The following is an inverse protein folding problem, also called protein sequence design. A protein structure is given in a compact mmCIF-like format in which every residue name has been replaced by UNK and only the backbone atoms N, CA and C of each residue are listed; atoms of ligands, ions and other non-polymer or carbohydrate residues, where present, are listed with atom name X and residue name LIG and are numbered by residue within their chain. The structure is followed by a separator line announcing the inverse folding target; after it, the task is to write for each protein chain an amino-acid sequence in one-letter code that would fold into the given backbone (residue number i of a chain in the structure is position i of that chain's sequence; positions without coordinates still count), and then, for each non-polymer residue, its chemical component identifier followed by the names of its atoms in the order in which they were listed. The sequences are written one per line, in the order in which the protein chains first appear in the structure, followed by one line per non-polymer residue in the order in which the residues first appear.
data_IF_946286388420
#
_entry.id   IF_946286388420
#
_cell.length_a   1.000
_cell.length_b   1.000
_cell.length_c   1.000
_cell.angle_alpha   90.00
_cell.angle_beta   90.00
_cell.angle_gamma   90.00
#
_symmetry.space_group_name_H-M   'P 1'
#
loop_
_entity.id
_entity.type
_entity.pdbx_description
1 polymer ?
#
# COMPACT_ATOMS: atom_id res chain seq x y z
N UNK A 1 12.92 4.56 12.23
CA UNK A 1 11.74 4.25 11.80
C UNK A 1 10.66 3.82 12.72
N UNK A 2 10.95 2.53 13.36
CA UNK A 2 9.64 2.04 14.40
C UNK A 2 8.62 2.82 14.72
N UNK A 3 9.05 3.99 15.30
CA UNK A 3 7.96 5.44 15.78
C UNK A 3 6.80 5.65 15.07
N UNK A 4 7.58 6.17 13.93
CA UNK A 4 6.77 6.51 12.09
C UNK A 4 5.34 5.20 12.31
N UNK A 5 6.19 4.13 11.86
CA UNK A 5 5.54 2.60 11.88
C UNK A 5 3.91 2.74 12.91
N UNK A 6 4.71 3.17 13.91
CA UNK A 6 3.47 2.78 15.40
C UNK A 6 2.44 4.09 15.05
N UNK A 7 2.91 5.53 14.73
CA UNK A 7 1.94 6.16 14.61
C UNK A 7 1.17 6.60 13.28
N UNK A 8 1.91 5.37 12.47
CA UNK A 8 1.16 5.15 11.03
C UNK A 8 -0.35 4.57 11.45
N UNK A 9 0.42 3.21 11.80
CA UNK A 9 -0.70 2.17 12.06
C UNK A 9 -1.86 3.11 12.99
N UNK A 10 -2.02 3.59 14.02
CA UNK A 10 -2.62 4.27 15.26
C UNK A 10 -3.25 5.06 14.71
N UNK A 11 -3.16 5.90 13.84
CA UNK A 11 -3.11 6.99 13.14
C UNK A 11 -5.01 6.62 12.52
N UNK A 12 -3.84 5.50 11.38
CA UNK A 12 -5.07 5.33 10.04
C UNK A 12 -5.63 4.15 10.59
N UNK A 13 -5.54 3.53 12.10
CA UNK A 13 -6.82 2.71 12.48
C UNK A 13 -7.84 3.63 12.98
N UNK A 14 -7.55 4.65 13.95
CA UNK A 14 -8.60 5.67 13.65
C UNK A 14 -9.38 6.30 12.67
N UNK A 15 -8.78 6.58 11.82
CA UNK A 15 -9.37 7.18 10.55
C UNK A 15 -10.28 5.71 9.98
N UNK A 16 -9.79 4.39 9.84
CA UNK A 16 -10.83 3.41 9.29
C UNK A 16 -12.00 3.50 10.42
N UNK A 17 -11.95 3.28 11.47
CA UNK A 17 -12.72 3.25 12.74
C UNK A 17 -13.65 3.85 12.59
N UNK A 18 -13.34 5.29 12.64
CA UNK A 18 -14.16 6.47 12.52
C UNK A 18 -14.94 6.64 11.06
N UNK A 19 -14.45 6.49 10.16
CA UNK A 19 -14.81 6.77 8.75
C UNK A 19 -15.65 5.46 8.35
N UNK A 20 -15.35 3.99 8.86
CA UNK A 20 -16.52 3.19 8.33
C UNK A 20 -18.06 3.02 8.96
N UNK A 21 -17.98 3.94 10.18
CA UNK A 21 -19.06 4.28 10.57
C UNK A 21 -20.42 4.28 9.64
N UNK A 22 -21.81 4.28 9.11
CA UNK A 22 -22.77 4.16 8.49
C UNK A 22 -23.28 5.39 8.50
N UNK A 23 -23.39 6.37 9.26
CA UNK A 23 -23.51 8.00 9.55
C UNK A 23 -22.51 8.60 8.43
N UNK A 24 -21.20 8.34 8.36
CA UNK A 24 -20.37 8.90 7.98
C UNK A 24 -19.94 7.96 6.54
N UNK A 25 -20.83 7.77 5.91
CA UNK A 25 -20.85 7.27 4.60
C UNK A 25 -20.91 8.46 3.52
N UNK A 26 -20.27 8.95 3.14
CA UNK A 26 -19.88 10.03 2.06
C UNK A 26 -19.60 9.47 1.06
N UNK A 27 -19.68 10.20 -0.55
CA UNK A 27 -18.70 9.75 -1.10
C UNK A 27 -16.78 10.22 -0.97
N UNK A 28 -16.84 11.41 -0.27
CA UNK A 28 -15.61 11.61 0.23
C UNK A 28 -14.81 10.52 1.21
N UNK A 29 -15.83 10.34 2.07
CA UNK A 29 -15.12 9.52 2.93
C UNK A 29 -15.31 8.04 2.97
N UNK A 30 -15.30 7.66 1.64
CA UNK A 30 -15.29 6.24 0.89
C UNK A 30 -13.68 6.07 0.66
N UNK A 31 -13.34 7.02 -0.44
CA UNK A 31 -12.12 7.48 -1.23
C UNK A 31 -11.11 7.67 0.35
N UNK A 32 -11.55 8.25 1.27
CA UNK A 32 -10.84 8.46 2.81
C UNK A 32 -10.33 7.31 3.27
N UNK A 33 -11.35 6.66 3.28
CA UNK A 33 -11.21 5.33 3.97
C UNK A 33 -9.94 4.40 3.18
N UNK A 34 -10.49 4.38 1.66
CA UNK A 34 -9.97 3.43 0.45
C UNK A 34 -8.46 3.98 1.04
N UNK A 35 -8.13 5.18 1.16
CA UNK A 35 -6.71 5.41 1.13
C UNK A 35 -6.12 4.95 2.79
N UNK A 36 -6.72 4.99 3.35
CA UNK A 36 -6.04 4.42 4.87
C UNK A 36 -5.96 2.91 4.72
N UNK A 37 -7.02 2.42 4.14
CA UNK A 37 -6.92 1.54 4.26
C UNK A 37 -5.54 0.53 3.53
N UNK A 38 -5.36 1.64 2.00
CA UNK A 38 -4.11 1.06 1.46
C UNK A 38 -2.89 1.49 2.46
N UNK A 39 -2.55 2.65 3.04
CA UNK A 39 -1.83 2.72 4.01
C UNK A 39 -1.44 1.99 4.72
N UNK A 40 -2.26 1.51 5.66
CA UNK A 40 -2.27 -0.06 6.27
C UNK A 40 -1.49 -0.93 5.66
N UNK A 41 -2.06 -1.28 4.62
CA UNK A 41 -1.99 -2.36 3.90
C UNK A 41 0.00 -2.45 3.05
N UNK A 42 0.48 -1.56 3.35
CA UNK A 42 1.95 -1.00 2.63
C UNK A 42 2.68 -1.06 4.01
N UNK A 43 2.17 -1.00 5.14
CA UNK A 43 2.94 -1.26 6.54
C UNK A 43 2.92 -2.62 7.24
N UNK A 44 1.84 -3.14 6.98
CA UNK A 44 1.37 -4.74 7.76
C UNK A 44 1.80 -5.85 7.02
N UNK A 45 2.16 -5.52 5.60
CA UNK A 45 2.41 -6.25 5.00
C UNK A 45 4.35 -6.79 4.84
N UNK A 46 5.08 -5.86 5.19
CA UNK A 46 6.14 -6.03 4.82
C UNK A 46 6.66 -6.28 6.72
N UNK A 47 5.96 -5.54 7.30
CA UNK A 47 6.02 -5.76 9.06
C UNK A 47 6.49 -6.94 9.50
N UNK A 48 5.53 -8.72 9.03
CA UNK A 48 5.92 -9.95 9.21
C UNK A 48 7.30 -10.39 9.25
N UNK A 49 7.91 -9.72 8.01
CA UNK A 49 9.10 -10.77 7.34
C UNK A 49 9.82 -9.19 7.81
N UNK A 50 9.70 -8.13 8.25
CA UNK A 50 11.03 -7.46 8.94
C UNK A 50 11.13 -8.21 10.36
N UNK A 51 10.05 -8.10 11.06
CA UNK A 51 10.09 -9.07 12.68
C UNK A 51 10.79 -10.41 12.71
N UNK A 52 10.58 -11.30 11.46
CA UNK A 52 11.15 -12.75 11.19
C UNK A 52 12.57 -12.47 10.91
N UNK A 53 12.97 -11.84 10.27
CA UNK A 53 14.15 -10.83 9.88
C UNK A 53 15.03 -10.69 11.36
N UNK A 54 15.19 -9.71 11.84
CA UNK A 54 15.90 -8.77 12.62
C UNK A 54 15.65 -9.39 14.05
N UNK A 55 13.89 -9.96 14.18
CA UNK A 55 13.90 -10.25 15.49
C UNK A 55 14.03 -12.22 16.11
N UNK A 56 13.63 -12.87 15.19
CA UNK A 56 14.03 -14.06 15.25
C UNK A 56 15.76 -14.48 14.82
N UNK A 57 16.41 -13.29 13.94
CA UNK A 57 17.53 -13.32 13.18
C UNK A 57 18.00 -14.49 12.71
N UNK A 58 17.23 -14.95 11.72
CA UNK A 58 17.07 -15.88 10.76
C UNK A 58 17.26 -15.85 9.06
N UNK A 59 18.25 -14.28 9.19
CA UNK A 59 18.57 -13.99 7.91
C UNK A 59 18.58 -14.79 7.05
N UNK A 60 19.95 -16.05 7.33
CA UNK A 60 20.24 -17.32 6.52
C UNK A 60 19.13 -17.90 5.61
N UNK A 61 17.61 -17.91 6.50
CA UNK A 61 16.84 -18.60 5.86
C UNK A 61 16.18 -18.01 4.70
N UNK A 62 16.55 -16.37 4.76
CA UNK A 62 15.87 -14.93 3.48
C UNK A 62 16.79 -15.10 2.41
N UNK A 63 18.31 -15.46 2.85
CA UNK A 63 18.77 -15.04 1.61
C UNK A 63 19.16 -16.90 0.90
N UNK A 64 18.25 -17.70 1.07
CA UNK A 64 18.27 -18.56 0.35
C UNK A 64 17.41 -19.79 0.62
N UNK A 65 16.35 -20.65 -0.77
CA UNK A 65 16.63 -20.69 -1.58
C UNK A 65 16.27 -19.29 -2.62
N UNK A 66 16.35 -19.63 -3.77
CA UNK A 66 16.12 -18.26 -4.98
C UNK A 66 14.26 -18.31 -4.73
N UNK A 67 13.27 -18.96 -4.73
CA UNK A 67 12.08 -19.13 -4.15
C UNK A 67 11.96 -18.21 -3.01
N UNK A 68 12.74 -17.91 -1.91
CA UNK A 68 12.28 -16.78 -0.39
C UNK A 68 13.09 -15.44 -1.01
N UNK A 69 14.21 -15.64 -1.34
CA UNK A 69 13.81 -13.86 -2.02
C UNK A 69 13.39 -13.47 -3.20
N UNK A 70 12.85 -14.39 -3.97
CA UNK A 70 11.37 -13.96 -4.81
C UNK A 70 10.46 -13.49 -3.92
N UNK A 71 9.83 -14.10 -3.20
CA UNK A 71 9.10 -13.98 -2.22
C UNK A 71 9.09 -12.84 -1.46
N UNK A 72 10.43 -12.95 -0.65
CA UNK A 72 10.81 -11.42 0.61
C UNK A 72 10.38 -10.21 -1.23
N UNK A 73 11.01 -10.11 -1.84
CA UNK A 73 11.45 -9.06 -2.43
C UNK A 73 9.97 -8.77 -3.14
N UNK A 74 8.92 -9.81 -3.71
CA UNK A 74 7.50 -9.45 -3.76
C UNK A 74 6.42 -9.19 -2.47
N UNK A 75 6.79 -9.38 -1.24
CA UNK A 75 6.46 -9.06 -0.04
C UNK A 75 6.66 -7.81 0.40
N UNK A 76 7.93 -6.81 0.59
CA UNK A 76 8.48 -6.09 0.81
C UNK A 76 8.92 -5.08 -0.10
N UNK A 77 8.88 -4.83 -1.29
CA UNK A 77 9.55 -4.36 -2.15
C UNK A 77 7.76 -3.75 -2.94
N UNK A 78 7.54 -4.83 -3.97
CA UNK A 78 6.37 -5.10 -5.04
C UNK A 78 5.09 -4.23 -4.75
N UNK A 79 4.35 -5.44 -3.99
CA UNK A 79 3.17 -5.68 -2.78
C UNK A 79 2.60 -4.26 -2.28
N UNK A 80 3.88 -3.76 -1.03
CA UNK A 80 3.43 -2.58 -0.59
C UNK A 80 3.21 -1.12 -1.11
N UNK A 81 4.47 -1.32 -2.65
CA UNK A 81 4.73 -0.32 -3.39
C UNK A 81 3.50 -0.10 -4.16
N UNK A 82 2.86 -0.96 -4.24
CA UNK A 82 1.42 -1.13 -5.36
C UNK A 82 0.43 -0.70 -4.23
N UNK A 83 0.09 -0.82 -3.65
CA UNK A 83 -0.56 -0.36 -2.45
C UNK A 83 -0.21 1.47 -1.79
N UNK A 84 0.90 1.59 -2.10
CA UNK A 84 1.34 2.80 -1.47
C UNK A 84 0.81 3.79 -3.43
N UNK A 85 1.15 2.63 -4.29
CA UNK A 85 0.66 4.38 -5.52
C UNK A 85 -1.11 4.26 -5.67
N UNK A 86 -1.60 2.96 -4.96
CA UNK A 86 -3.06 2.97 -5.34
C UNK A 86 -3.81 4.43 -3.95
N UNK A 87 -2.76 4.55 -3.30
CA UNK A 87 -3.13 5.59 -1.78
C UNK A 87 -2.85 7.30 -2.39
N UNK A 88 -1.77 6.94 -3.44
CA UNK A 88 -1.71 8.50 -3.83
C UNK A 88 -2.22 8.60 -5.48
N UNK A 89 -2.55 8.03 -5.85
CA UNK A 89 -4.18 7.71 -7.21
C UNK A 89 -5.36 8.02 -6.36
N UNK A 90 -5.51 7.57 -5.37
CA UNK A 90 -6.76 7.91 -4.50
C UNK A 90 -7.18 9.24 -3.81
N UNK A 91 -5.64 9.66 -3.76
CA UNK A 91 -5.42 11.57 -3.01
C UNK A 91 -5.91 12.04 -4.38
N UNK A 92 -5.47 11.87 -5.82
CA UNK A 92 -5.73 12.75 -6.70
C UNK A 92 -7.23 12.11 -6.94
N UNK A 93 -7.62 11.45 -6.53
CA UNK A 93 -9.34 11.30 -6.93
C UNK A 93 -10.09 12.43 -5.70
N UNK A 94 -9.51 12.15 -4.67
CA UNK A 94 -10.19 13.00 -3.48
C UNK A 94 -9.84 14.58 -4.19
N UNK A 95 -8.96 14.82 -4.46
CA UNK A 95 -8.17 16.63 -4.51
C UNK A 95 -9.26 16.86 -6.14
N UNK A 96 -9.52 15.95 -7.19
CA UNK A 96 -10.45 16.30 -7.98
C UNK A 96 -11.89 16.12 -7.63
N UNK A 97 -12.27 15.60 -6.61
CA UNK A 97 -13.52 15.25 -6.28
C UNK A 97 -13.36 16.99 -5.65
N UNK A 98 -12.63 17.55 -4.56
CA UNK A 98 -13.01 18.44 -4.26
C UNK A 98 -13.18 19.78 -5.15
N UNK A 99 -12.18 19.55 -5.96
CA UNK A 99 -12.75 20.58 -7.27
C UNK A 99 -13.68 21.18 -7.60
N UNK A 100 -14.37 19.39 -8.19
CA UNK A 100 -15.49 19.64 -8.71
C UNK A 100 -16.92 20.09 -7.92
N UNK A 101 -16.87 19.94 -6.21
CA UNK A 101 -17.51 20.30 -5.64
C UNK A 101 -17.55 21.83 -5.52
N UNK A 102 -16.33 22.52 -5.85
CA UNK A 102 -16.24 24.03 -5.47
C UNK A 102 -16.43 24.48 -6.81
N UNK A 103 -15.59 24.13 -7.90
CA UNK A 103 -16.35 25.20 -9.00
C UNK A 103 -17.17 24.41 -9.90
N UNK A 104 -17.81 23.05 -9.61
CA UNK A 104 -18.84 22.68 -10.80
C UNK A 104 -19.57 21.60 -9.41
N UNK A 105 -20.88 22.49 -8.58
CA UNK A 105 -21.49 21.77 -7.67
C UNK A 105 -22.60 20.58 -8.11
N UNK A 106 -23.30 21.27 -9.57
CA UNK A 106 -24.19 20.58 -9.99
C UNK A 106 -23.87 18.95 -10.71
N UNK A 107 -22.39 18.98 -11.28
CA UNK A 107 -21.73 18.09 -11.61
C UNK A 107 -21.17 16.96 -10.12
N UNK A 108 -20.97 17.60 -9.65
CA UNK A 108 -20.69 16.97 -8.13
C UNK A 108 -21.21 16.11 -7.64
N UNK A 109 -23.06 16.59 -7.73
CA UNK A 109 -24.28 15.72 -7.32
C UNK A 109 -24.13 14.51 -7.92
N UNK A 110 -24.06 14.66 -9.42
CA UNK A 110 -24.64 12.87 -10.04
C UNK A 110 -23.12 12.68 -10.48
N UNK A 111 -22.35 13.19 -10.09
CA UNK A 111 -20.95 12.34 -10.62
C UNK A 111 -20.83 11.30 -9.06
N UNK A 112 -20.37 12.32 -7.84
CA UNK A 112 -19.65 11.39 -6.80
C UNK A 112 -20.63 11.07 -5.37
N UNK A 113 -21.40 9.93 -6.28
CA UNK A 113 -22.40 9.32 -5.78
C UNK A 113 -21.84 8.09 -5.43
N UNK A 114 -22.06 7.25 -4.07
CA UNK A 114 -21.50 6.27 -3.22
C UNK A 114 -21.31 4.90 -4.41
N UNK A 115 -22.03 4.26 -4.96
CA UNK A 115 -21.52 3.05 -5.76
C UNK A 115 -20.99 3.58 -6.76
N UNK A 116 -20.77 4.65 -7.17
CA UNK A 116 -19.89 5.20 -8.46
C UNK A 116 -18.33 5.55 -7.72
N UNK A 117 -18.37 5.68 -6.86
CA UNK A 117 -16.92 5.92 -6.13
C UNK A 117 -17.01 4.56 -5.64
N UNK A 118 -17.51 4.49 -5.07
CA UNK A 118 -17.01 2.65 -4.67
C UNK A 118 -15.91 1.81 -6.19
N UNK A 119 -16.50 2.08 -7.48
CA UNK A 119 -16.07 1.47 -8.26
C UNK A 119 -14.98 1.40 -8.52
N UNK A 120 -14.97 3.55 -8.81
CA UNK A 120 -13.84 4.05 -9.01
C UNK A 120 -12.57 3.60 -7.95
N UNK A 121 -12.88 3.47 -6.86
CA UNK A 121 -11.63 2.87 -5.52
C UNK A 121 -11.32 1.58 -6.23
N UNK A 122 -12.32 0.34 -6.76
CA UNK A 122 -11.42 -0.47 -6.77
C UNK A 122 -10.88 -0.36 -8.21
N UNK A 123 -11.22 0.44 -9.22
CA UNK A 123 -10.80 0.50 -10.22
C UNK A 123 -9.52 0.93 -10.26
N UNK A 124 -9.12 2.16 -9.28
CA UNK A 124 -7.71 2.72 -9.09
C UNK A 124 -6.90 1.48 -8.32
N UNK A 125 -7.35 0.82 -7.62
CA UNK A 125 -6.82 -0.25 -6.82
C UNK A 125 -5.99 -1.13 -7.90
N UNK A 126 -7.16 -1.39 -9.26
CA UNK A 126 -7.22 -2.46 -10.09
C UNK A 126 -5.91 -2.05 -11.32
N UNK A 127 -5.93 -0.52 -11.40
CA UNK A 127 -4.91 0.19 -12.10
C UNK A 127 -3.53 0.33 -11.52
N UNK A 128 -3.44 0.48 -10.32
CA UNK A 128 -2.34 0.75 -9.67
C UNK A 128 -1.37 -0.63 -9.49
N UNK A 129 -2.24 -1.89 -9.31
CA UNK A 129 -1.87 -3.25 -9.19
C UNK A 129 -1.26 -3.70 -10.50
N UNK A 130 -1.98 -3.45 -11.10
CA UNK A 130 -1.47 -3.95 -13.05
C UNK A 130 -0.50 -2.95 -13.39
N UNK A 131 -0.03 -1.59 -13.10
CA UNK A 131 1.07 -0.31 -13.01
C UNK A 131 2.26 -1.33 -12.76
N UNK A 132 2.23 -1.62 -11.56
CA UNK A 132 3.15 -2.46 -10.82
C UNK A 132 3.81 -4.00 -11.29
N UNK A 133 3.17 -4.48 -11.91
CA UNK A 133 3.16 -6.25 -12.69
C UNK A 133 4.48 -5.81 -13.17
N UNK A 134 4.93 -5.27 -14.30
CA UNK A 134 6.51 -5.31 -14.45
C UNK A 134 7.63 -5.58 -13.77
N UNK A 135 7.32 -4.94 -11.99
CA UNK A 135 8.19 -4.91 -11.90
C UNK A 135 8.51 -6.13 -10.98
N UNK A 136 7.19 -7.33 -10.86
CA UNK A 136 7.86 -9.05 -10.55
C UNK A 136 8.39 -9.51 -11.52
N UNK A 137 8.54 -9.07 -12.74
CA UNK A 137 9.48 -9.64 -13.96
C UNK A 137 10.82 -9.00 -14.32
N UNK A 138 11.38 -7.91 -13.34
CA UNK A 138 12.37 -7.15 -13.40
C UNK A 138 13.64 -7.72 -12.73
N UNK A 139 13.53 -8.08 -11.78
CA UNK A 139 14.30 -8.65 -10.76
C UNK A 139 14.75 -10.40 -11.14
N UNK A 140 16.21 -10.31 -11.31
CA UNK A 140 16.28 -11.64 -11.33
C UNK A 140 17.77 -12.07 -10.12
N UNK A 141 17.32 -12.84 -9.49
CA UNK A 141 17.99 -13.18 -8.39
C UNK A 141 19.25 -14.28 -8.66
N UNK A 142 20.06 -14.13 -8.57
CA UNK A 142 21.48 -14.85 -8.92
C UNK A 142 22.21 -15.60 -7.43
N UNK A 143 22.61 -17.05 -7.12
CA UNK A 143 23.38 -17.15 -6.21
C UNK A 143 24.81 -16.44 -6.47
N UNK A 144 25.03 -16.31 -5.36
CA UNK A 144 26.59 -16.01 -5.32
C UNK A 144 27.18 -16.49 -4.50
N UNK A 145 27.83 -17.93 -5.13
CA UNK A 145 28.73 -19.14 -4.60
C UNK A 145 29.59 -18.72 -3.47
N UNK A 146 29.10 -19.03 -2.05
CA UNK A 146 29.89 -18.92 -1.11
C UNK A 146 31.34 -18.17 -1.02
N UNK A 147 31.54 -17.03 -1.50
CA UNK A 147 32.31 -16.36 -1.43
C UNK A 147 31.82 -14.67 -0.97
N UNK A 148 31.22 -13.83 0.08
CA UNK A 148 30.93 -13.04 0.33
C UNK A 148 32.44 -12.45 1.24
N UNK A 149 33.04 -11.76 0.65
CA UNK A 149 34.35 -11.35 1.27
C UNK A 149 33.59 -10.17 2.27
N UNK A 150 33.07 -10.58 3.19
CA UNK A 150 32.75 -10.00 4.08
C UNK A 150 33.96 -9.42 5.03
N UNK A 151 34.95 -8.57 4.44
CA UNK A 151 35.82 -7.72 4.95
C UNK A 151 35.32 -6.92 5.89
N UNK A 152 35.05 -7.19 7.11
CA UNK A 152 34.92 -6.66 8.38
C UNK A 152 36.13 -6.36 8.68
N UNK A 153 36.12 -4.31 8.82
CA UNK A 153 36.70 -3.99 9.66
C UNK A 153 36.16 -2.93 9.99
#
# INVERSE_FOLDING_TARGET
MPALLVVTIIANTFVVVVLAQRHMRTPTNIVLLGMAICDMMTLLIPSPWFFYIYTLGNYANVLGPAATCYAYNSMNEVIPNSFHTASVWLTLVLAGQRYFYVCHPTIAVTWCTVPRVLRTVCWVAFVAFAHQLPRFFDTVFVRYGSRLPWSGR
#
